data_IF_654511132763
#
_entry.id   IF_654511132763
#
_cell.length_a   1.000
_cell.length_b   1.000
_cell.length_c   1.000
_cell.angle_alpha   90.00
_cell.angle_beta   90.00
_cell.angle_gamma   90.00
#
_symmetry.space_group_name_H-M   'P 1'
#
loop_
_entity.id
_entity.type
_entity.pdbx_description
1 polymer ?
#
# COMPACT_ATOMS: atom_id res chain seq x y z
N UNK A 1 29.89 1.26 -7.01
CA UNK A 1 29.58 1.91 -5.43
C UNK A 1 29.08 0.42 -4.52
N UNK A 2 29.47 0.57 -3.51
CA UNK A 2 29.39 -0.29 -2.93
C UNK A 2 27.97 -0.02 -2.13
N UNK A 3 27.11 -0.87 -2.51
CA UNK A 3 25.55 -0.20 -2.04
C UNK A 3 25.95 -0.85 -0.51
N UNK A 4 24.85 -0.05 0.42
CA UNK A 4 24.98 -0.21 1.72
C UNK A 4 23.30 -1.03 2.70
N UNK A 5 23.49 -2.13 2.82
CA UNK A 5 21.98 -2.50 3.64
C UNK A 5 22.07 -1.32 5.09
N UNK A 6 20.78 -0.90 5.11
CA UNK A 6 20.35 -0.46 6.46
C UNK A 6 19.34 -1.20 7.22
N UNK A 7 19.33 -1.36 8.38
CA UNK A 7 18.28 -1.96 9.34
C UNK A 7 17.63 -0.64 9.69
N UNK A 8 16.26 -0.62 9.46
CA UNK A 8 15.65 0.23 9.91
C UNK A 8 14.93 0.16 11.24
N UNK A 9 15.24 -1.42 11.88
CA UNK A 9 14.67 -0.92 13.24
C UNK A 9 15.76 -0.40 14.19
N UNK A 10 17.31 0.16 13.59
CA UNK A 10 17.68 1.10 13.93
C UNK A 10 17.44 2.76 13.91
N UNK A 11 17.36 3.43 14.75
CA UNK A 11 16.88 4.57 15.41
C UNK A 11 17.63 5.09 14.19
N UNK A 12 19.15 5.80 13.78
CA UNK A 12 19.93 5.89 13.22
C UNK A 12 19.51 6.26 11.71
N UNK A 13 19.57 4.59 11.10
CA UNK A 13 19.06 4.10 9.70
C UNK A 13 17.90 4.96 9.44
N UNK A 14 17.28 4.85 10.41
CA UNK A 14 15.55 5.17 10.22
C UNK A 14 15.55 6.47 9.86
N UNK A 15 16.15 7.45 10.64
CA UNK A 15 15.96 9.12 10.50
C UNK A 15 17.14 9.29 9.64
N UNK A 16 17.63 8.73 9.02
CA UNK A 16 18.60 9.20 7.44
C UNK A 16 17.52 9.03 6.58
N UNK A 17 17.10 7.86 6.18
CA UNK A 17 16.36 7.40 5.27
C UNK A 17 14.16 8.65 5.49
N UNK A 18 14.65 8.59 6.51
CA UNK A 18 12.82 9.44 6.61
C UNK A 18 13.33 10.95 6.58
N UNK A 19 14.73 11.73 6.66
CA UNK A 19 15.29 12.96 5.89
C UNK A 19 15.20 12.87 4.37
N UNK A 20 15.98 11.68 4.01
CA UNK A 20 16.01 11.44 2.65
C UNK A 20 14.33 12.06 1.74
N UNK A 21 13.84 10.81 2.13
CA UNK A 21 12.51 11.04 1.36
C UNK A 21 11.73 12.11 1.71
N UNK A 22 11.72 13.13 3.22
CA UNK A 22 11.36 14.68 3.19
C UNK A 22 12.06 15.56 2.06
N UNK A 23 12.79 15.25 2.26
CA UNK A 23 14.06 16.39 1.53
C UNK A 23 13.54 16.10 -0.19
N UNK A 24 13.76 14.96 -0.80
CA UNK A 24 14.01 14.57 -2.33
C UNK A 24 12.88 14.17 -3.09
N UNK A 25 12.26 13.41 -2.20
CA UNK A 25 10.60 12.21 -2.86
C UNK A 25 9.11 12.20 -1.98
N UNK A 26 9.39 13.92 -1.50
CA UNK A 26 7.70 14.24 -0.69
C UNK A 26 6.30 13.48 -1.26
N UNK A 27 6.35 12.90 -2.47
CA UNK A 27 5.27 12.32 -3.45
C UNK A 27 5.59 10.89 -3.32
N UNK A 28 6.71 10.13 -2.27
CA UNK A 28 6.56 9.18 -2.68
C UNK A 28 5.64 8.22 -1.34
N UNK A 29 4.73 8.25 -1.33
CA UNK A 29 3.66 8.41 -0.54
C UNK A 29 3.86 6.72 0.07
N UNK A 30 3.88 5.64 -0.56
CA UNK A 30 3.51 4.35 0.38
C UNK A 30 4.93 4.39 1.33
N UNK A 31 6.17 4.60 1.01
CA UNK A 31 7.51 4.49 1.99
C UNK A 31 6.87 5.67 2.71
N UNK A 32 6.90 6.58 2.66
CA UNK A 32 6.64 7.86 3.40
C UNK A 32 5.80 7.54 4.57
N UNK A 33 4.37 7.03 4.09
CA UNK A 33 3.15 6.87 4.81
C UNK A 33 3.72 6.30 5.88
N UNK A 34 4.85 4.94 5.36
CA UNK A 34 4.76 3.89 6.24
C UNK A 34 5.76 4.04 7.46
N UNK A 35 7.12 4.98 6.82
CA UNK A 35 7.71 5.56 7.70
C UNK A 35 7.09 5.90 9.37
N UNK A 36 6.11 7.34 8.35
CA UNK A 36 5.38 8.32 9.46
C UNK A 36 4.53 7.70 10.39
N UNK A 37 4.17 6.30 10.22
CA UNK A 37 3.53 4.99 11.09
C UNK A 37 4.02 4.89 12.04
N UNK A 38 5.06 4.18 11.69
CA UNK A 38 6.71 3.90 12.53
C UNK A 38 6.76 5.45 13.47
N UNK A 39 6.87 6.24 13.23
CA UNK A 39 7.23 7.75 13.85
C UNK A 39 6.38 8.35 14.92
N UNK A 40 5.01 7.85 14.78
CA UNK A 40 3.78 8.43 15.53
C UNK A 40 3.57 7.36 16.12
N UNK A 41 4.40 5.93 15.93
CA UNK A 41 3.97 4.92 16.99
C UNK A 41 2.92 4.31 16.83
N UNK A 42 2.34 3.97 15.91
CA UNK A 42 1.13 3.33 15.76
C UNK A 42 2.05 2.07 15.06
N UNK A 43 2.84 1.75 14.16
CA UNK A 43 3.72 0.86 14.05
C UNK A 43 5.33 0.21 14.65
N UNK A 44 5.61 -0.44 15.64
CA UNK A 44 6.85 -0.60 16.30
C UNK A 44 8.25 -0.62 15.45
N UNK A 45 8.70 0.31 15.63
CA UNK A 45 9.88 -0.03 14.68
C UNK A 45 10.79 -1.37 14.55
N UNK A 46 10.46 -2.72 15.56
CA UNK A 46 11.83 -3.44 15.80
C UNK A 46 10.64 -5.10 14.98
N UNK A 47 9.57 -4.63 14.30
CA UNK A 47 8.59 -4.92 13.24
C UNK A 47 9.26 -5.00 11.67
N UNK A 48 10.25 -3.84 11.55
CA UNK A 48 10.80 -3.74 10.20
C UNK A 48 12.03 -4.32 10.43
N UNK A 49 12.46 -5.52 11.44
CA UNK A 49 13.08 -6.21 11.06
C UNK A 49 12.42 -8.07 10.62
N UNK A 50 11.99 -8.27 9.68
CA UNK A 50 13.86 -8.59 9.03
C UNK A 50 13.39 -7.74 7.64
N UNK A 51 12.85 -6.91 7.36
CA UNK A 51 12.37 -6.18 6.16
C UNK A 51 14.20 -5.61 5.90
N UNK A 52 14.96 -5.36 4.63
CA UNK A 52 16.18 -4.54 4.08
C UNK A 52 15.65 -4.39 3.10
N UNK A 53 16.88 -2.87 3.76
CA UNK A 53 16.76 -1.58 3.20
C UNK A 53 18.01 -1.76 2.76
N UNK A 54 17.88 -1.09 1.21
CA UNK A 54 19.34 -0.82 0.72
C UNK A 54 19.30 0.61 0.25
N UNK A 55 20.47 1.34 0.21
CA UNK A 55 20.64 2.40 -0.27
C UNK A 55 22.11 2.47 -1.20
N UNK A 56 21.95 3.36 -2.01
CA UNK A 56 23.59 3.43 -2.95
C UNK A 56 24.53 3.41 -2.10
N UNK A 57 24.30 4.62 -1.27
CA UNK A 57 25.46 5.38 -0.42
C UNK A 57 24.67 6.34 0.80
N UNK A 58 25.06 5.92 2.23
CA UNK A 58 23.99 6.25 3.63
C UNK A 58 24.69 7.88 3.85
N UNK A 59 25.27 8.63 3.14
CA UNK A 59 25.29 9.71 3.21
C UNK A 59 25.01 10.55 2.37
N UNK A 60 24.61 9.68 1.10
CA UNK A 60 24.50 10.86 -0.32
C UNK A 60 23.09 9.70 -1.30
N UNK A 61 22.19 9.62 -0.46
CA UNK A 61 20.97 8.72 -1.31
C UNK A 61 20.62 9.30 -1.91
N UNK A 62 20.58 8.16 -3.59
CA UNK A 62 19.73 8.50 -4.84
C UNK A 62 19.03 7.85 -4.90
N UNK A 63 19.24 6.39 -4.42
CA UNK A 63 18.18 5.09 -4.19
C UNK A 63 18.05 4.47 -3.10
N UNK A 64 16.81 3.98 -3.08
CA UNK A 64 16.57 3.35 -2.17
C UNK A 64 15.47 2.15 -2.45
N UNK A 65 15.78 0.80 -2.62
CA UNK A 65 15.11 -0.48 -2.49
C UNK A 65 15.25 -1.08 -1.44
N UNK A 66 13.76 -0.94 -0.62
CA UNK A 66 13.33 -1.42 0.15
C UNK A 66 12.33 -3.22 0.08
N UNK A 67 12.95 -4.47 0.34
CA UNK A 67 12.19 -5.68 0.05
C UNK A 67 11.84 -5.64 1.57
N UNK A 68 10.44 -5.80 1.63
CA UNK A 68 9.75 -6.26 2.43
C UNK A 68 8.58 -7.25 2.70
N UNK A 69 7.85 -7.46 3.72
CA UNK A 69 6.79 -8.83 3.56
C UNK A 69 5.71 -7.99 4.42
N UNK A 70 4.35 -8.10 4.10
CA UNK A 70 2.93 -7.27 4.07
C UNK A 70 2.90 -8.05 6.08
N UNK A 71 3.29 -9.31 5.76
CA UNK A 71 3.35 -10.10 7.19
C UNK A 71 4.17 -9.30 8.37
N UNK A 72 5.35 -8.77 8.18
CA UNK A 72 6.48 -7.80 8.83
C UNK A 72 5.88 -6.88 9.62
N UNK A 73 4.44 -6.09 9.38
CA UNK A 73 4.14 -5.18 9.61
C UNK A 73 3.18 -5.53 10.74
N UNK A 74 2.51 -7.09 11.09
CA UNK A 74 1.79 -7.19 12.55
C UNK A 74 2.59 -7.88 13.66
N UNK A 75 1.86 -7.42 14.49
CA UNK A 75 2.47 -6.76 15.87
C UNK A 75 2.66 -8.40 16.18
N UNK A 76 2.58 -9.31 15.81
CA UNK A 76 2.75 -10.71 16.10
C UNK A 76 3.99 -12.25 15.54
N UNK A 77 4.92 -12.27 16.54
CA UNK A 77 6.15 -12.97 16.56
C UNK A 77 5.83 -14.73 16.03
N UNK A 78 4.75 -14.52 15.48
CA UNK A 78 4.46 -16.26 15.36
C UNK A 78 4.01 -16.05 13.59
N UNK A 79 3.50 -14.78 13.09
CA UNK A 79 3.89 -14.32 11.63
C UNK A 79 4.83 -14.34 11.41
N UNK A 80 5.94 -13.75 12.17
CA UNK A 80 7.04 -13.04 11.84
C UNK A 80 8.20 -14.15 11.34
N UNK A 81 7.67 -15.89 12.00
CA UNK A 81 8.54 -16.71 11.88
C UNK A 81 8.39 -17.36 10.35
N UNK A 82 6.53 -17.19 10.30
CA UNK A 82 5.98 -17.55 8.87
C UNK A 82 6.44 -16.72 7.86
N UNK A 83 6.82 -15.42 7.95
CA UNK A 83 7.42 -14.40 7.19
C UNK A 83 8.56 -14.85 6.20
N UNK A 84 9.67 -15.44 7.44
CA UNK A 84 10.80 -15.82 6.75
C UNK A 84 10.53 -17.01 6.06
N UNK A 85 9.97 -17.91 6.28
CA UNK A 85 9.34 -19.07 5.15
C UNK A 85 8.24 -18.19 4.27
N UNK A 86 7.83 -17.61 4.37
CA UNK A 86 7.19 -16.67 2.76
C UNK A 86 7.17 -17.46 1.64
N UNK A 87 6.38 -17.67 0.74
CA UNK A 87 6.44 -18.06 -0.74
C UNK A 87 6.68 -16.33 -1.67
N UNK A 88 6.41 -15.57 -0.15
CA UNK A 88 6.25 -14.07 -1.33
C UNK A 88 7.04 -12.97 -1.11
N UNK A 89 7.27 -11.92 -1.55
CA UNK A 89 8.23 -10.66 -1.03
C UNK A 89 7.78 -9.22 -1.77
N UNK A 90 7.17 -8.47 -1.00
CA UNK A 90 7.35 -7.55 -1.67
C UNK A 90 8.54 -6.46 -1.95
N UNK A 91 8.68 -5.72 -3.12
CA UNK A 91 9.80 -4.50 -3.51
C UNK A 91 9.04 -3.24 -3.54
N UNK A 92 9.36 -2.84 -3.02
CA UNK A 92 9.63 -1.11 -3.42
C UNK A 92 10.94 -0.17 -3.41
N UNK A 93 10.94 1.09 -4.29
CA UNK A 93 12.05 1.62 -4.46
C UNK A 93 11.85 2.69 -4.63
N UNK A 94 12.96 3.77 -4.88
CA UNK A 94 12.32 5.35 -5.31
C UNK A 94 14.25 5.65 -5.38
N UNK A 95 14.19 6.38 -6.97
CA UNK A 95 15.18 6.78 -7.17
C UNK A 95 15.30 7.60 -7.92
N UNK A 96 16.10 8.27 -8.20
CA UNK A 96 16.38 9.79 -8.70
C UNK A 96 16.25 9.61 -10.21
N UNK A 97 15.58 10.32 -11.25
CA UNK A 97 15.10 10.19 -12.59
C UNK A 97 16.19 9.90 -13.62
N UNK A 98 17.30 10.23 -13.23
CA UNK A 98 18.33 10.28 -13.92
C UNK A 98 19.66 8.96 -13.78
N UNK A 99 18.80 8.00 -13.10
CA UNK A 99 20.20 6.73 -12.67
C UNK A 99 19.69 5.41 -12.58
N UNK A 100 19.62 5.00 -14.10
CA UNK A 100 19.02 3.53 -13.88
C UNK A 100 20.50 2.90 -13.64
N UNK A 101 20.88 2.52 -13.65
CA UNK A 101 22.17 2.10 -13.08
C UNK A 101 22.45 1.67 -12.01
N UNK A 102 22.21 2.57 -11.19
CA UNK A 102 21.99 2.20 -9.16
C UNK A 102 21.03 1.50 -9.17
N UNK A 103 19.62 1.39 -9.72
CA UNK A 103 18.65 1.19 -9.15
C UNK A 103 18.97 -0.81 -9.97
N UNK A 104 19.87 -1.01 -10.95
CA UNK A 104 19.86 -2.30 -11.41
C UNK A 104 20.92 -2.70 -10.22
N UNK A 105 22.18 -2.13 -10.15
CA UNK A 105 22.88 -2.48 -8.61
C UNK A 105 22.69 -2.74 -7.32
N UNK A 106 21.79 -1.94 -7.30
CA UNK A 106 20.92 -2.58 -5.55
C UNK A 106 19.90 -3.82 -5.91
N UNK A 107 19.25 -3.73 -6.78
CA UNK A 107 18.49 -4.85 -7.16
C UNK A 107 19.13 -6.38 -7.45
N UNK A 108 20.50 -6.54 -7.87
CA UNK A 108 21.16 -7.00 -8.13
C UNK A 108 21.65 -7.67 -6.64
N UNK A 109 22.01 -6.81 -5.77
CA UNK A 109 22.45 -7.33 -4.27
C UNK A 109 21.52 -7.56 -3.23
N UNK A 110 19.47 -7.43 -3.98
CA UNK A 110 18.43 -8.22 -3.21
C UNK A 110 18.62 -9.35 -3.59
N UNK A 111 19.27 -9.62 -4.95
CA UNK A 111 19.32 -11.36 -5.14
C UNK A 111 18.66 -11.93 -4.58
N UNK A 112 19.67 -12.58 -3.00
CA UNK A 112 19.47 -13.74 -2.31
C UNK A 112 17.81 -13.72 -1.66
N UNK A 113 17.47 -12.32 -1.24
CA UNK A 113 16.31 -12.00 -1.41
C UNK A 113 14.95 -12.51 -2.18
N UNK A 114 15.26 -12.72 -3.32
CA UNK A 114 14.62 -12.85 -4.45
C UNK A 114 13.94 -14.98 -4.62
N UNK A 115 14.75 -15.70 -4.00
CA UNK A 115 14.72 -16.72 -3.76
C UNK A 115 13.66 -17.24 -3.14
N UNK A 116 12.07 -16.69 -4.02
CA UNK A 116 10.47 -16.44 -3.40
C UNK A 116 9.82 -17.20 -4.70
N UNK A 117 8.99 -17.86 -4.17
CA UNK A 117 7.30 -18.17 -5.37
C UNK A 117 7.20 -16.69 -6.05
N UNK A 118 6.58 -16.08 -5.27
CA UNK A 118 6.54 -14.55 -5.65
C UNK A 118 7.10 -13.52 -5.35
N UNK A 119 7.46 -12.41 -6.46
CA UNK A 119 8.01 -11.40 -6.37
C UNK A 119 6.73 -9.92 -6.70
N UNK A 120 6.62 -9.41 -5.79
CA UNK A 120 5.52 -8.16 -5.70
C UNK A 120 6.23 -6.81 -6.09
N UNK A 121 6.68 -6.28 -7.21
CA UNK A 121 7.00 -4.77 -7.14
C UNK A 121 5.76 -3.74 -7.22
N UNK A 122 5.64 -2.92 -6.15
CA UNK A 122 4.62 -2.28 -5.28
C UNK A 122 5.09 -0.73 -5.73
N UNK A 123 3.65 -0.19 -6.30
CA UNK A 123 4.14 1.48 -6.34
C UNK A 123 5.19 1.54 -7.33
N UNK A 124 5.44 1.49 -7.86
CA UNK A 124 6.77 1.52 -8.97
C UNK A 124 6.18 2.56 -10.09
N UNK A 125 7.09 3.56 -10.45
CA UNK A 125 6.76 4.39 -11.33
C UNK A 125 7.04 4.15 -12.74
N UNK A 126 5.74 4.34 -13.19
CA UNK A 126 5.44 3.29 -14.60
C UNK A 126 6.68 3.14 -15.43
N UNK A 127 7.61 4.28 -15.48
CA UNK A 127 9.25 4.35 -16.14
C UNK A 127 9.98 3.21 -16.11
N UNK A 128 9.93 2.99 -14.88
CA UNK A 128 11.02 1.94 -14.20
C UNK A 128 10.28 0.44 -14.79
N UNK A 129 9.14 -0.12 -15.02
CA UNK A 129 8.28 -1.68 -15.61
C UNK A 129 9.10 -2.16 -16.68
N UNK A 130 9.65 -1.47 -17.46
CA UNK A 130 10.57 -2.07 -18.37
C UNK A 130 11.99 -2.12 -18.09
N UNK A 131 12.35 -1.58 -17.31
CA UNK A 131 13.82 -2.05 -16.38
C UNK A 131 13.46 -3.38 -15.82
N UNK A 132 12.25 -3.08 -14.44
CA UNK A 132 12.55 -4.24 -13.93
C UNK A 132 12.32 -5.86 -14.70
N UNK A 133 11.31 -5.16 -15.63
CA UNK A 133 11.17 -6.58 -16.80
C UNK A 133 12.25 -6.86 -17.40
N UNK A 134 13.05 -5.57 -17.88
CA UNK A 134 14.65 -6.65 -18.63
C UNK A 134 15.54 -7.01 -17.64
N UNK A 135 15.57 -6.64 -16.06
CA UNK A 135 15.95 -7.59 -15.06
C UNK A 135 15.55 -8.60 -14.93
N UNK A 136 14.84 -8.81 -14.62
CA UNK A 136 13.93 -9.79 -14.46
C UNK A 136 14.03 -11.22 -15.35
N UNK A 137 13.92 -10.69 -16.88
CA UNK A 137 14.54 -11.78 -18.21
C UNK A 137 15.93 -11.83 -18.04
N UNK A 138 16.52 -10.98 -17.78
CA UNK A 138 18.38 -11.04 -17.93
C UNK A 138 18.68 -12.11 -16.63
N UNK A 139 17.99 -11.65 -15.43
CA UNK A 139 18.37 -13.00 -14.69
C UNK A 139 17.56 -14.32 -14.17
N UNK A 140 17.01 -14.48 -15.50
CA UNK A 140 15.78 -15.57 -15.17
C UNK A 140 15.25 -15.94 -13.78
N UNK A 141 14.44 -14.53 -14.06
CA UNK A 141 14.13 -14.46 -12.36
C UNK A 141 12.17 -15.29 -12.53
N UNK A 142 11.51 -14.93 -13.14
CA UNK A 142 10.30 -15.39 -13.92
C UNK A 142 10.14 -16.08 -14.89
N UNK A 143 8.99 -17.18 -14.45
CA UNK A 143 7.99 -17.85 -15.30
C UNK A 143 6.85 -17.43 -16.05
N UNK A 144 6.33 -16.62 -14.96
CA UNK A 144 5.27 -15.54 -15.82
C UNK A 144 5.84 -13.95 -14.84
N UNK A 145 5.23 -12.85 -15.85
CA UNK A 145 5.49 -11.51 -15.51
C UNK A 145 4.35 -10.55 -15.68
N UNK A 146 3.70 -9.81 -14.95
CA UNK A 146 2.99 -9.35 -15.11
C UNK A 146 2.73 -7.95 -14.69
N UNK A 147 1.98 -6.76 -15.26
CA UNK A 147 2.24 -5.40 -14.86
C UNK A 147 0.79 -4.90 -15.01
N UNK A 148 0.45 -4.31 -13.45
CA UNK A 148 -1.27 -3.80 -13.47
C UNK A 148 -0.46 -2.56 -13.42
N UNK A 149 -1.48 -1.74 -14.73
CA UNK A 149 -1.21 -0.52 -14.72
C UNK A 149 -1.96 0.59 -13.56
N UNK A 150 -1.41 1.12 -12.72
CA UNK A 150 -2.14 1.47 -11.42
C UNK A 150 -2.19 3.55 -11.76
N UNK A 151 -3.39 4.16 -11.04
CA UNK A 151 -3.32 5.80 -11.18
C UNK A 151 -3.11 5.74 -9.27
N UNK A 152 -1.76 6.79 -9.16
CA UNK A 152 -1.93 7.23 -7.83
C UNK A 152 -2.97 8.44 -7.77
N UNK A 153 -3.52 8.53 -6.89
CA UNK A 153 -4.64 9.59 -6.59
C UNK A 153 -4.58 10.13 -5.23
N UNK A 154 -4.54 11.62 -4.89
CA UNK A 154 -4.53 12.38 -3.72
C UNK A 154 -5.91 12.90 -3.06
N UNK A 155 -6.20 13.03 -2.14
CA UNK A 155 -6.94 13.99 -1.38
C UNK A 155 -6.09 14.77 -0.60
N UNK A 156 -6.34 16.23 -0.45
CA UNK A 156 -6.24 16.80 0.61
C UNK A 156 -7.33 17.47 1.91
N UNK A 157 -7.24 17.74 3.00
CA UNK A 157 -8.20 18.18 3.86
C UNK A 157 -8.96 19.28 3.60
N UNK A 158 -8.67 20.33 3.31
CA UNK A 158 -9.70 21.32 2.83
C UNK A 158 -10.55 20.86 1.59
N UNK A 159 -10.49 19.99 0.59
CA UNK A 159 -11.17 19.31 -0.63
C UNK A 159 -12.36 18.41 -0.19
N UNK A 160 -12.05 17.82 0.98
CA UNK A 160 -12.40 16.77 2.09
C UNK A 160 -13.75 17.35 2.36
N UNK A 161 -13.42 18.52 3.42
CA UNK A 161 -14.43 19.34 3.85
C UNK A 161 -15.68 20.09 3.32
N UNK A 162 -14.85 19.99 1.76
CA UNK A 162 -15.64 20.85 1.11
C UNK A 162 -16.50 20.03 0.21
N UNK A 163 -16.25 18.46 -0.30
CA UNK A 163 -17.11 18.01 -0.54
C UNK A 163 -17.51 17.60 0.04
N UNK A 164 -17.61 17.29 1.67
CA UNK A 164 -18.68 16.65 2.43
C UNK A 164 -20.02 17.97 2.54
N UNK A 165 -19.23 19.16 2.26
CA UNK A 165 -20.73 20.34 1.84
C UNK A 165 -21.54 20.15 0.75
N UNK A 166 -20.88 19.64 -0.16
CA UNK A 166 -21.54 19.98 -1.59
C UNK A 166 -22.01 18.20 -2.25
N UNK A 167 -21.65 17.14 -1.44
CA UNK A 167 -21.73 15.91 -2.18
C UNK A 167 -22.90 15.61 -2.36
N UNK A 168 -24.06 15.88 -1.90
CA UNK A 168 -25.30 15.61 -1.53
C UNK A 168 -25.69 14.23 -1.63
N UNK A 169 -25.13 13.08 -1.08
CA UNK A 169 -25.02 11.88 -0.59
C UNK A 169 -26.12 11.75 0.32
N UNK A 170 -27.14 11.13 0.17
CA UNK A 170 -27.63 10.76 1.36
C UNK A 170 -27.67 9.16 1.45
N UNK A 171 -27.28 8.80 2.68
CA UNK A 171 -27.65 7.51 3.16
C UNK A 171 -28.70 6.89 2.80
N UNK A 172 -29.38 6.03 2.52
CA UNK A 172 -30.76 5.53 2.51
C UNK A 172 -30.93 4.80 4.00
N UNK A 173 -32.09 4.92 4.43
CA UNK A 173 -32.54 5.14 5.77
C UNK A 173 -32.29 3.42 6.29
N UNK A 174 -32.25 2.72 5.64
CA UNK A 174 -32.00 1.23 6.19
C UNK A 174 -30.50 0.82 6.11
N UNK A 175 -29.83 1.60 5.96
CA UNK A 175 -28.45 1.26 5.54
C UNK A 175 -27.48 2.62 6.92
N UNK A 176 -26.95 1.78 7.43
CA UNK A 176 -26.08 2.16 8.62
C UNK A 176 -24.37 2.00 8.22
N UNK A 177 -23.60 3.05 8.01
CA UNK A 177 -22.61 3.20 8.32
C UNK A 177 -21.61 3.42 9.54
N UNK A 178 -20.76 2.10 9.79
CA UNK A 178 -20.03 1.91 10.79
C UNK A 178 -18.65 1.13 10.81
N UNK A 179 -17.72 0.81 11.95
CA UNK A 179 -16.63 0.59 11.78
C UNK A 179 -16.94 -1.02 11.73
N UNK A 180 -15.95 -0.98 10.35
CA UNK A 180 -15.59 -2.72 10.88
C UNK A 180 -15.39 -3.56 12.36
N UNK A 181 -15.73 -4.62 12.62
CA UNK A 181 -15.40 -5.44 13.67
C UNK A 181 -14.51 -6.76 12.92
N UNK A 182 -13.96 -7.59 14.10
CA UNK A 182 -13.11 -8.77 13.97
C UNK A 182 -14.34 -9.99 13.12
N UNK A 183 -15.54 -9.44 13.12
CA UNK A 183 -16.95 -10.66 12.51
C UNK A 183 -16.62 -10.38 10.98
N UNK A 184 -16.29 -9.19 10.68
CA UNK A 184 -16.15 -8.75 9.36
C UNK A 184 -15.36 -9.82 8.24
N UNK A 185 -14.16 -10.06 9.11
CA UNK A 185 -12.76 -10.23 8.34
C UNK A 185 -12.86 -11.60 7.55
N UNK A 186 -13.54 -12.23 8.05
CA UNK A 186 -13.85 -13.37 7.25
C UNK A 186 -14.99 -13.33 5.81
N UNK A 187 -15.79 -12.34 5.75
CA UNK A 187 -16.84 -12.39 4.78
C UNK A 187 -15.81 -11.41 3.41
N UNK A 188 -14.95 -10.33 4.03
CA UNK A 188 -14.33 -9.51 3.44
C UNK A 188 -13.38 -10.09 2.44
N UNK A 189 -12.47 -11.06 3.38
CA UNK A 189 -11.57 -12.28 3.09
C UNK A 189 -12.32 -13.17 1.75
N UNK A 190 -13.65 -13.41 2.10
CA UNK A 190 -14.09 -14.37 1.04
C UNK A 190 -14.11 -13.80 -0.48
N UNK A 191 -14.44 -12.45 -0.68
CA UNK A 191 -14.33 -11.20 -1.83
C UNK A 191 -12.90 -10.94 -2.45
N UNK A 192 -12.31 -11.35 -1.60
CA UNK A 192 -10.58 -10.56 -2.16
C UNK A 192 -10.17 -11.84 -3.02
N UNK A 193 -9.34 -11.14 -3.85
CA UNK A 193 -9.18 -12.35 -5.04
C UNK A 193 -7.98 -12.54 -4.63
N UNK A 194 -7.23 -12.69 -3.68
CA UNK A 194 -5.78 -13.03 -2.70
C UNK A 194 -6.16 -13.97 -1.99
N UNK A 195 -7.59 -14.55 -1.83
CA UNK A 195 -8.32 -14.90 -0.42
C UNK A 195 -7.30 -16.13 0.17
N UNK A 196 -6.88 -16.00 0.83
CA UNK A 196 -5.63 -17.25 1.90
C UNK A 196 -5.75 -16.94 3.39
N UNK A 197 -5.26 -17.73 4.32
CA UNK A 197 -5.15 -17.64 5.90
C UNK A 197 -4.48 -16.52 6.28
N UNK A 198 -3.24 -16.19 5.43
CA UNK A 198 -2.42 -15.16 5.10
C UNK A 198 -3.45 -13.56 4.73
N UNK A 199 -4.31 -14.24 4.16
CA UNK A 199 -5.35 -12.17 3.70
C UNK A 199 -5.94 -12.46 4.84
N UNK A 200 -6.49 -13.39 5.59
CA UNK A 200 -7.76 -13.63 6.52
C UNK A 200 -7.01 -12.41 7.55
N UNK A 201 -5.47 -13.02 8.21
CA UNK A 201 -4.70 -12.35 8.94
C UNK A 201 -4.56 -10.64 9.12
N UNK A 202 -4.48 -10.50 7.68
CA UNK A 202 -3.89 -9.02 7.16
C UNK A 202 -4.85 -7.80 7.71
N UNK A 203 -6.41 -8.18 6.68
CA UNK A 203 -7.38 -8.47 7.03
C UNK A 203 -7.89 -7.47 8.42
N UNK A 204 -7.72 -8.94 9.31
CA UNK A 204 -8.48 -8.74 10.95
C UNK A 204 -7.37 -8.08 11.47
N UNK A 205 -6.36 -7.53 11.02
CA UNK A 205 -4.70 -6.85 12.13
C UNK A 205 -5.24 -5.35 11.34
N UNK A 206 -5.88 -5.19 10.22
CA UNK A 206 -6.24 -3.59 9.84
C UNK A 206 -7.84 -3.48 10.00
N UNK A 207 -8.57 -4.53 10.24
CA UNK A 207 -10.01 -3.72 10.71
C UNK A 207 -9.47 -3.32 12.82
N UNK A 208 -8.83 -4.20 13.23
CA UNK A 208 -8.54 -3.65 14.78
C UNK A 208 -7.37 -2.49 14.97
N UNK A 209 -6.70 -2.68 14.07
CA UNK A 209 -5.74 -1.26 14.51
C UNK A 209 -5.30 -0.22 13.96
N UNK A 210 -6.68 -0.03 12.54
CA UNK A 210 -6.60 0.98 11.46
C UNK A 210 -8.25 1.45 11.23
N UNK A 211 -8.41 2.71 10.85
CA UNK A 211 -9.32 2.91 10.23
C UNK A 211 -10.08 1.98 9.24
N UNK A 212 -11.20 1.68 9.73
CA UNK A 212 -11.80 0.78 8.35
C UNK A 212 -13.01 0.65 8.78
N UNK A 213 -14.08 0.90 7.42
CA UNK A 213 -15.64 1.12 7.88
C UNK A 213 -16.53 0.16 6.66
N UNK A 214 -17.59 -0.01 7.08
CA UNK A 214 -18.65 -0.75 6.88
C UNK A 214 -20.05 -0.20 6.30
N UNK A 215 -20.57 -0.64 5.27
CA UNK A 215 -22.07 -0.39 5.36
C UNK A 215 -22.73 -1.35 5.72
N UNK A 216 -24.34 -1.23 6.53
CA UNK A 216 -24.85 -2.43 6.94
C UNK A 216 -25.90 -2.09 6.67
N UNK A 217 -26.99 -3.17 5.61
CA UNK A 217 -28.55 -3.06 5.55
C UNK A 217 -29.14 -4.43 6.55
N UNK A 218 -29.84 -4.30 7.29
CA UNK A 218 -30.47 -4.84 8.27
C UNK A 218 -29.52 -5.90 9.20
N UNK A 219 -28.57 -5.39 9.33
CA UNK A 219 -27.59 -5.67 10.00
C UNK A 219 -26.24 -6.68 8.89
N UNK A 220 -26.26 -6.63 7.87
CA UNK A 220 -25.35 -7.24 6.69
C UNK A 220 -24.72 -6.47 6.30
N UNK A 221 -23.44 -6.79 6.16
CA UNK A 221 -22.33 -6.23 5.39
C UNK A 221 -22.33 -6.20 4.11
N UNK A 222 -22.63 -5.08 3.51
CA UNK A 222 -22.87 -5.30 2.22
C UNK A 222 -22.07 -3.99 1.33
N UNK A 223 -21.39 -3.27 2.28
CA UNK A 223 -20.41 -2.40 1.32
C UNK A 223 -19.01 -2.01 2.48
N UNK A 224 -17.76 -2.32 2.23
CA UNK A 224 -16.55 -1.94 2.96
C UNK A 224 -15.39 -1.18 2.49
N UNK A 225 -14.33 -0.37 2.97
CA UNK A 225 -13.14 0.24 2.81
C UNK A 225 -12.24 -0.24 3.90
N UNK A 226 -11.06 -0.31 3.42
CA UNK A 226 -9.91 -0.58 5.00
C UNK A 226 -8.60 0.67 4.50
N UNK A 227 -8.07 0.87 5.69
CA UNK A 227 -7.26 1.24 5.45
C UNK A 227 -5.67 -0.26 4.93
N UNK A 228 -5.03 0.15 4.34
CA UNK A 228 -4.10 -0.63 4.05
C UNK A 228 -2.94 -0.77 4.97
N UNK A 229 -1.69 -1.26 4.77
CA UNK A 229 -0.75 -1.15 5.81
C UNK A 229 0.40 -0.31 5.47
N UNK A 230 0.40 0.42 4.33
CA UNK A 230 1.01 1.29 3.72
C UNK A 230 0.19 2.79 4.01
N UNK A 231 -0.87 2.96 4.76
CA UNK A 231 -2.20 4.18 4.65
C UNK A 231 -2.20 4.30 3.83
N UNK A 232 -2.43 3.94 2.56
CA UNK A 232 -3.87 3.99 1.34
C UNK A 232 -5.11 3.38 1.67
N UNK A 233 -5.96 4.17 1.45
CA UNK A 233 -7.11 3.67 1.05
C UNK A 233 -7.22 2.44 0.27
N UNK A 234 -7.94 1.47 0.52
CA UNK A 234 -8.13 0.54 -0.20
C UNK A 234 -9.41 -0.61 0.19
N UNK A 235 -9.20 -1.67 -0.58
CA UNK A 235 -9.74 -2.58 -0.40
C UNK A 235 -11.68 -2.11 -0.39
N UNK A 236 -11.93 -1.28 -1.57
CA UNK A 236 -13.20 -1.22 -1.29
C UNK A 236 -14.34 -1.98 -2.16
N UNK A 237 -14.78 -2.71 -1.76
CA UNK A 237 -15.98 -2.99 -2.74
C UNK A 237 -17.60 -2.95 -1.99
N UNK A 238 -18.65 -3.56 -2.76
CA UNK A 238 -20.15 -3.01 -3.02
C UNK A 238 -20.69 -4.50 -3.41
N UNK A 239 -21.53 -4.95 -2.61
CA UNK A 239 -22.36 -6.34 -3.28
C UNK A 239 -23.21 -5.71 -4.22
N UNK A 240 -23.20 -6.47 -5.31
CA UNK A 240 -24.09 -6.11 -7.05
C UNK A 240 -25.27 -5.20 -6.94
N UNK A 241 -25.84 -5.62 -5.57
CA UNK A 241 -27.42 -5.09 -5.39
C UNK A 241 -27.67 -3.93 -4.54
N UNK A 242 -26.41 -3.78 -3.84
CA UNK A 242 -26.31 -2.64 -2.97
C UNK A 242 -25.51 -1.54 -4.02
N UNK A 243 -24.44 -1.92 -5.25
CA UNK A 243 -24.03 -0.66 -6.41
C UNK A 243 -25.08 0.59 -6.66
N UNK A 244 -24.12 1.45 -7.03
CA UNK A 244 -25.06 2.70 -7.12
C UNK A 244 -25.69 3.70 -6.35
N UNK A 245 -26.09 3.34 -5.00
CA UNK A 245 -26.45 3.75 -3.79
C UNK A 245 -25.39 4.55 -3.30
N UNK A 246 -23.98 4.97 -3.56
CA UNK A 246 -23.54 6.08 -3.17
C UNK A 246 -22.44 5.35 -2.25
N UNK A 247 -22.64 4.15 -1.50
CA UNK A 247 -21.96 3.99 -0.74
C UNK A 247 -20.50 3.48 -0.59
N UNK A 248 -20.06 3.39 -1.63
CA UNK A 248 -18.26 3.20 -1.69
C UNK A 248 -17.70 4.99 -1.59
N UNK A 249 -18.70 6.05 -1.82
CA UNK A 249 -18.46 7.31 -1.83
C UNK A 249 -18.31 8.08 -0.52
N UNK A 250 -19.77 7.50 0.67
CA UNK A 250 -20.10 7.66 1.46
C UNK A 250 -18.61 7.06 2.51
N UNK A 251 -18.44 5.91 2.80
CA UNK A 251 -17.41 4.89 3.16
C UNK A 251 -16.08 5.80 3.08
N UNK A 252 -16.17 5.69 2.10
CA UNK A 252 -14.58 6.76 1.10
C UNK A 252 -14.28 8.41 1.96
N UNK A 253 -15.57 8.91 2.32
CA UNK A 253 -15.66 10.30 3.10
C UNK A 253 -15.37 9.68 4.76
N UNK A 254 -16.05 8.83 4.85
CA UNK A 254 -15.77 8.88 6.55
C UNK A 254 -14.48 7.90 6.92
N UNK A 255 -13.55 7.12 5.96
CA UNK A 255 -12.28 6.60 6.50
C UNK A 255 -11.61 7.91 6.18
N UNK A 256 -11.37 8.36 5.07
CA UNK A 256 -10.98 9.48 4.51
C UNK A 256 -10.81 10.62 6.35
N UNK A 257 -11.63 10.83 6.71
CA UNK A 257 -11.73 11.68 7.63
C UNK A 257 -11.66 11.11 8.86
N UNK A 258 -11.38 9.74 9.14
CA UNK A 258 -10.47 8.98 10.19
C UNK A 258 -9.09 9.02 9.84
N UNK A 259 -8.53 9.03 8.42
CA UNK A 259 -7.08 9.24 8.52
C UNK A 259 -6.42 10.17 8.20
N UNK A 260 -7.10 12.00 8.23
CA UNK A 260 -6.52 12.53 8.23
C UNK A 260 -6.59 13.11 9.85
N UNK A 261 -6.83 12.47 11.32
CA UNK A 261 -6.63 12.43 12.38
C UNK A 261 -4.93 12.22 12.53
N UNK A 262 -4.90 10.78 11.57
CA UNK A 262 -3.39 10.05 11.76
C UNK A 262 -2.31 10.42 10.61
N UNK A 263 -2.95 10.79 9.42
CA UNK A 263 -1.92 11.78 8.46
C UNK A 263 -2.36 13.16 8.04
N UNK A 264 -1.38 13.13 7.22
CA UNK A 264 -1.46 14.93 6.37
C UNK A 264 -2.02 14.95 4.67
N UNK A 265 -1.77 13.38 4.21
CA UNK A 265 -2.10 13.71 2.90
C UNK A 265 -3.24 12.03 2.60
N UNK A 266 -4.44 12.02 2.49
CA UNK A 266 -5.09 10.68 1.60
C UNK A 266 -5.18 10.14 0.56
N UNK A 267 -4.84 9.01 -0.02
CA UNK A 267 -4.18 8.34 -1.06
C UNK A 267 -4.56 7.00 -1.19
N UNK A 268 -4.62 6.72 -2.49
CA UNK A 268 -5.21 5.23 -2.95
C UNK A 268 -4.55 5.12 -4.79
N UNK A 269 -4.62 3.47 -4.60
CA UNK A 269 -4.13 3.01 -5.55
C UNK A 269 -5.40 2.78 -7.06
N UNK A 270 -5.50 3.40 -8.14
CA UNK A 270 -6.60 2.35 -9.09
C UNK A 270 -6.14 2.04 -10.06
N UNK A 271 -5.94 0.44 -10.10
CA UNK A 271 -5.84 -0.08 -11.41
C UNK A 271 -6.53 0.68 -12.94
N UNK A 272 -5.62 1.20 -13.80
CA UNK A 272 -6.11 1.98 -14.82
C UNK A 272 -7.24 1.51 -15.43
N UNK A 273 -7.79 0.36 -15.82
CA UNK A 273 -9.25 -0.41 -15.92
C UNK A 273 -10.15 0.08 -15.18
N UNK A 274 -10.10 0.67 -13.74
CA UNK A 274 -10.73 0.55 -13.32
C UNK A 274 -11.90 1.91 -13.28
N UNK A 275 -12.24 2.49 -14.14
CA UNK A 275 -12.83 3.65 -14.44
C UNK A 275 -13.82 4.17 -13.66
N UNK A 276 -15.00 3.15 -13.32
CA UNK A 276 -15.79 3.24 -12.07
C UNK A 276 -15.28 3.78 -10.70
N UNK A 277 -14.39 3.50 -10.15
CA UNK A 277 -13.25 3.38 -9.14
C UNK A 277 -12.74 5.07 -9.47
N UNK A 278 -12.21 5.42 -10.64
CA UNK A 278 -11.61 6.57 -11.24
C UNK A 278 -12.44 7.91 -11.12
N UNK A 279 -13.51 7.71 -11.54
CA UNK A 279 -14.98 8.50 -11.16
C UNK A 279 -15.04 8.89 -10.12
N UNK A 280 -15.22 8.00 -9.50
CA UNK A 280 -15.92 8.10 -8.19
C UNK A 280 -14.75 8.82 -7.26
N UNK A 281 -13.76 8.67 -7.33
CA UNK A 281 -12.62 9.53 -6.38
C UNK A 281 -12.06 10.69 -7.14
N UNK A 282 -12.57 11.11 -8.36
CA UNK A 282 -12.70 12.71 -9.18
C UNK A 282 -13.48 13.42 -8.41
N UNK A 283 -15.15 12.48 -8.17
CA UNK A 283 -15.81 13.28 -7.80
C UNK A 283 -16.39 13.94 -6.36
N UNK A 284 -15.06 13.01 -5.55
CA UNK A 284 -14.89 13.66 -4.58
C UNK A 284 -13.46 14.01 -3.65
N UNK A 285 -12.85 15.09 -4.85
CA UNK A 285 -12.10 15.40 -5.52
C UNK A 285 -10.83 15.46 -4.96
N UNK A 286 -10.65 13.87 -5.63
CA UNK A 286 -9.32 12.92 -5.64
C UNK A 286 -8.75 13.66 -6.99
N UNK A 287 -7.61 14.43 -7.19
CA UNK A 287 -6.72 14.19 -8.13
C UNK A 287 -5.66 13.41 -8.25
N UNK A 288 -4.98 13.11 -9.49
CA UNK A 288 -3.93 12.48 -9.90
C UNK A 288 -2.72 12.79 -9.45
N UNK A 289 -1.96 12.20 -9.30
CA UNK A 289 -0.48 13.12 -8.59
C UNK A 289 0.60 11.82 -9.71
N UNK A 290 0.21 10.68 -9.90
CA UNK A 290 1.54 10.18 -10.59
C UNK A 290 0.72 8.78 -11.36
N UNK A 291 1.93 7.71 -12.00
CA UNK A 291 1.06 6.76 -12.61
C UNK A 291 2.56 5.43 -12.27
N UNK A 292 1.88 4.79 -11.56
CA UNK A 292 2.72 4.08 -11.37
C UNK A 292 1.89 2.45 -11.42
N UNK A 293 2.78 1.75 -11.21
CA UNK A 293 3.00 -0.02 -12.10
C UNK A 293 3.23 -0.75 -10.67
N UNK A 294 1.81 -1.97 -10.34
CA UNK A 294 2.19 -3.40 -9.51
C UNK A 294 2.93 -4.18 -10.61
N UNK A 295 3.26 -4.90 -9.95
CA UNK A 295 4.18 -6.15 -11.03
C UNK A 295 4.16 -6.89 -10.11
N UNK A 296 3.62 -7.92 -10.67
CA UNK A 296 3.96 -9.56 -10.42
C UNK A 296 5.03 -10.68 -11.07
N UNK A 297 5.78 -10.83 -10.75
CA UNK A 297 6.56 -11.71 -10.96
C UNK A 297 6.30 -13.43 -10.08
N UNK A 298 6.15 -14.06 -10.77
CA UNK A 298 5.87 -15.77 -10.33
C UNK A 298 7.05 -16.12 -10.63
N UNK A 299 7.58 -17.02 -9.42
CA UNK A 299 9.52 -17.86 -10.39
C UNK A 299 9.17 -19.01 -10.83
N UNK A 300 9.92 -19.39 -11.53
CA UNK A 300 10.03 -20.73 -12.26
C UNK A 300 9.63 -21.66 -11.33
#
# INVERSE_FOLDING_TARGET
MMATQMDLSHKESFQIVLHFLEAHLPESLQIWSLLNYVQRGLVDRKYFWPHQLFVNDRNCIKCIVFVYSTVGFMNDSHLLHEDITSSARNVTFVSDENNNEILITLLEQCMPLFNVKTIFFCDIAHRFSTIIEDFARDKNLAGDFKIFPCLQVELDQKTLEETKKQTGLQLRSDIAIQRLTAADASLINEFSIYKSDFSLAQISFQIEHLPAFGAYCEGQLVSWCLTQFDGSFGMVFTMPEFRRLGLAALLNIELASELFKMQDRVFCFIVRENQASFKMFEKLGYHQTCAVDWIQLVSK
#
